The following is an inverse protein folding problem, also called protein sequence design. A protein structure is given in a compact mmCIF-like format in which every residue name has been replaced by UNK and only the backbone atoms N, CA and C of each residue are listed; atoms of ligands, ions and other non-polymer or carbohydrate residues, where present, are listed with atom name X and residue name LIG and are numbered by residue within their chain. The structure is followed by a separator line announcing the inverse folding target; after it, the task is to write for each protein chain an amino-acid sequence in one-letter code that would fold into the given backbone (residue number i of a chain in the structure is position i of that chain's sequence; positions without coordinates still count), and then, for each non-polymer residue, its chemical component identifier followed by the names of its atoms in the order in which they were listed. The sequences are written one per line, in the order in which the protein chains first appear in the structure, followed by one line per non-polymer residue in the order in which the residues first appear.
data_IF_195330963233
#
_entry.id   IF_195330963233
#
_cell.length_a   1.000
_cell.length_b   1.000
_cell.length_c   1.000
_cell.angle_alpha   90.00
_cell.angle_beta   90.00
_cell.angle_gamma   90.00
#
_symmetry.space_group_name_H-M   'P 1'
#
loop_
_entity.id
_entity.type
_entity.pdbx_description
1 polymer ?
#
# COMPACT_ATOMS: atom_id res chain seq x y z
N UNK A 1 10.63 -9.84 5.32
CA UNK A 1 9.78 -8.96 5.50
C UNK A 1 9.51 -9.10 4.02
N UNK A 2 8.55 -8.31 3.50
CA UNK A 2 8.00 -7.99 2.15
C UNK A 2 9.08 -7.66 1.17
N UNK A 3 9.15 -7.15 0.23
CA UNK A 3 9.30 -6.29 -0.61
C UNK A 3 8.83 -5.22 -0.94
N UNK A 4 9.00 -4.22 -0.47
CA UNK A 4 8.09 -2.72 -0.89
C UNK A 4 8.95 -1.71 -2.22
N UNK A 5 7.84 -1.85 -2.63
CA UNK A 5 7.76 -1.05 -4.59
C UNK A 5 6.89 0.16 -4.26
N UNK A 6 7.96 1.54 -3.78
CA UNK A 6 7.33 2.97 -4.16
C UNK A 6 6.71 3.32 -5.09
N UNK A 7 6.03 3.82 -5.36
CA UNK A 7 5.36 4.42 -6.61
C UNK A 7 5.11 5.75 -6.36
N UNK A 8 4.58 6.22 -5.46
CA UNK A 8 4.53 7.69 -4.92
C UNK A 8 4.80 7.88 -3.31
N UNK A 9 5.09 8.64 -2.90
CA UNK A 9 5.42 9.12 -1.51
C UNK A 9 3.95 8.88 -0.63
N UNK A 10 4.55 8.28 0.85
CA UNK A 10 3.69 8.37 2.03
C UNK A 10 3.63 9.79 1.82
N UNK A 11 1.59 10.44 2.24
CA UNK A 11 1.14 11.51 1.79
C UNK A 11 1.32 11.98 3.75
N UNK A 12 1.16 10.88 4.87
CA UNK A 12 1.32 11.14 5.99
C UNK A 12 1.93 9.91 7.20
N UNK A 13 1.89 10.24 8.08
CA UNK A 13 2.59 9.42 9.04
C UNK A 13 2.31 7.77 9.31
N UNK A 14 0.38 8.28 9.33
CA UNK A 14 -0.02 6.98 9.45
C UNK A 14 0.35 5.62 8.50
N UNK A 15 0.47 6.58 7.01
CA UNK A 15 0.56 5.66 5.72
C UNK A 15 2.13 5.00 5.77
N UNK A 16 2.90 6.08 6.19
CA UNK A 16 4.54 5.33 6.05
C UNK A 16 4.54 4.80 7.40
N UNK A 17 3.93 4.44 8.54
CA UNK A 17 3.50 3.63 9.52
C UNK A 17 3.51 2.05 8.96
N UNK A 18 1.87 2.70 8.34
CA UNK A 18 1.56 1.09 7.89
C UNK A 18 2.39 0.22 6.82
N UNK A 19 2.82 1.09 6.01
CA UNK A 19 4.18 0.71 5.03
C UNK A 19 4.95 -0.50 5.74
N UNK A 20 5.88 0.59 6.12
CA UNK A 20 6.56 0.17 7.36
C UNK A 20 6.07 -1.66 8.07
N UNK A 21 4.65 -1.45 8.94
CA UNK A 21 4.38 -2.79 9.59
C UNK A 21 3.83 -3.82 8.22
N UNK A 22 3.63 -3.32 7.12
CA UNK A 22 3.06 -4.45 6.42
C UNK A 22 4.53 -4.63 5.93
N UNK A 23 5.69 -4.42 5.38
CA UNK A 23 6.70 -4.67 5.41
C UNK A 23 7.45 -5.52 6.04
N UNK A 24 7.31 -5.59 7.40
CA UNK A 24 8.12 -5.89 8.79
C UNK A 24 7.50 -7.03 9.13
N UNK A 25 6.34 -7.51 8.34
CA UNK A 25 5.63 -8.66 9.05
C UNK A 25 4.76 -9.26 8.45
N UNK A 26 5.18 -9.46 6.47
CA UNK A 26 4.47 -9.83 5.81
C UNK A 26 5.98 -10.83 5.61
N UNK A 27 5.60 -12.42 4.55
CA UNK A 27 6.53 -12.66 4.28
C UNK A 27 7.10 -12.24 2.95
N UNK A 28 8.47 -12.76 2.50
CA UNK A 28 9.62 -12.31 1.65
C UNK A 28 8.78 -12.58 0.48
N UNK A 29 7.96 -13.99 0.17
CA UNK A 29 7.49 -13.70 -0.90
C UNK A 29 6.43 -12.85 -1.65
N UNK A 30 5.68 -11.69 -0.61
CA UNK A 30 5.02 -10.79 -0.53
C UNK A 30 5.41 -9.41 -1.64
N UNK A 31 4.39 -8.84 -2.02
CA UNK A 31 5.29 -6.99 -2.51
C UNK A 31 4.09 -6.58 -2.13
N UNK A 32 4.41 -4.98 -1.45
CA UNK A 32 3.80 -3.93 -1.32
C UNK A 32 3.78 -2.75 -2.06
N UNK A 33 2.75 -2.45 -3.45
CA UNK A 33 3.21 -1.42 -3.70
C UNK A 33 2.29 -0.06 -2.76
N UNK A 34 2.82 1.28 -2.92
CA UNK A 34 2.23 1.98 -2.14
C UNK A 34 2.07 3.25 -2.96
N UNK A 35 1.12 4.04 -2.62
CA UNK A 35 0.27 5.43 -3.24
C UNK A 35 0.59 5.93 -4.35
N UNK A 36 -0.24 5.57 -5.33
CA UNK A 36 -0.40 5.60 -6.40
C UNK A 36 -2.02 5.38 -6.79
N UNK A 37 -2.01 5.67 -8.09
CA UNK A 37 -3.52 6.05 -8.86
C UNK A 37 -3.62 5.38 -9.72
N UNK A 38 -5.14 4.55 -10.04
CA UNK A 38 -5.22 3.83 -11.21
C UNK A 38 -6.44 4.56 -11.81
N UNK A 39 -5.95 4.65 -13.30
CA UNK A 39 -6.95 5.61 -14.50
C UNK A 39 -7.50 4.72 -14.83
N UNK A 40 -9.17 4.33 -14.74
CA UNK A 40 -10.25 3.60 -15.59
C UNK A 40 -11.86 4.17 -15.95
N UNK A 41 -11.80 3.73 -17.23
CA UNK A 41 -13.39 4.67 -17.31
C UNK A 41 -13.74 5.98 -17.27
N UNK A 42 -12.59 6.82 -17.76
CA UNK A 42 -12.32 8.65 -17.12
C UNK A 42 -12.21 8.77 -15.83
N UNK A 43 -11.93 8.13 -14.35
CA UNK A 43 -12.12 8.23 -13.05
C UNK A 43 -10.61 7.97 -13.01
N UNK A 44 -10.45 8.60 -11.60
CA UNK A 44 -9.32 8.38 -11.26
C UNK A 44 -9.25 7.94 -9.50
N UNK A 45 -8.96 6.50 -9.06
CA UNK A 45 -8.96 5.38 -8.34
C UNK A 45 -7.56 5.66 -7.27
N UNK A 46 -7.36 6.60 -6.56
CA UNK A 46 -6.37 6.18 -5.27
C UNK A 46 -6.30 4.97 -4.50
N UNK A 47 -5.05 4.72 -4.22
CA UNK A 47 -4.36 3.10 -3.74
C UNK A 47 -3.40 3.86 -2.48
N UNK A 48 -3.68 3.82 -2.17
CA UNK A 48 -2.43 3.74 -0.59
C UNK A 48 -1.56 2.53 -0.14
N UNK A 49 -2.11 1.41 -0.18
CA UNK A 49 -1.16 0.28 -0.30
C UNK A 49 -2.13 -0.64 -1.31
N UNK A 50 -1.37 -1.58 -2.53
CA UNK A 50 -1.48 -2.51 -2.78
C UNK A 50 -0.63 -3.87 -2.35
N UNK A 51 -1.20 -5.19 -1.75
CA UNK A 51 -0.42 -6.15 -1.30
C UNK A 51 -0.75 -7.46 -2.25
N UNK A 52 0.64 -7.63 -3.15
CA UNK A 52 0.56 -8.87 -3.95
C UNK A 52 0.57 -9.99 -3.34
N UNK A 53 -0.04 -10.85 -2.95
CA UNK A 53 -0.03 -12.49 -2.40
C UNK A 53 0.17 -13.60 -3.45
N UNK A 54 0.92 -14.58 -2.94
CA UNK A 54 0.89 -16.03 -4.10
C UNK A 54 -0.91 -16.23 -4.37
N UNK A 55 -1.50 -15.54 -3.77
CA UNK A 55 -2.86 -15.79 -3.96
C UNK A 55 -4.06 -15.25 -4.28
N UNK A 56 -3.65 -14.00 -4.24
CA UNK A 56 -4.53 -12.50 -4.34
C UNK A 56 -4.01 -11.72 -4.32
N UNK A 57 -4.72 -10.32 -4.84
CA UNK A 57 -3.98 -9.11 -4.46
C UNK A 57 -5.35 -8.31 -3.64
N UNK A 58 -4.30 -7.91 -2.28
CA UNK A 58 -5.48 -7.28 -1.52
C UNK A 58 -5.32 -5.55 -1.56
N UNK A 59 -6.44 -4.52 -1.65
CA UNK A 59 -6.35 -3.75 -1.49
C UNK A 59 -6.60 -3.41 -0.40
N UNK A 60 -5.12 -1.86 0.30
CA UNK A 60 -5.71 -1.71 1.78
C UNK A 60 -5.80 -0.29 1.81
N UNK A 61 -6.63 0.49 2.20
CA UNK A 61 -6.58 1.74 2.67
C UNK A 61 -6.00 2.06 4.34
N UNK A 62 -5.75 3.30 3.98
CA UNK A 62 -4.83 3.32 5.37
C UNK A 62 -5.78 4.65 5.78
N UNK A 63 -6.29 4.51 7.31
CA UNK A 63 -6.89 5.85 8.14
C UNK A 63 -6.03 5.63 9.52
N UNK A 64 -5.46 7.21 9.59
CA UNK A 64 -5.03 7.69 10.63
C UNK A 64 -6.23 8.03 11.59
N UNK A 65 -6.41 7.90 13.18
CA UNK A 65 -7.40 7.87 13.90
C UNK A 65 -7.28 9.13 15.04
N UNK A 66 -6.23 10.23 14.31
CA UNK A 66 -5.67 11.30 15.04
C UNK A 66 -6.30 12.53 14.94
N UNK A 67 -7.38 13.20 15.49
CA UNK A 67 -7.67 14.41 14.50
C UNK A 67 -6.94 15.53 14.40
#
# INVERSE_FOLDING_TARGET
MATVVPIGEPVNDAERLAVAYLRDHLPSSYLAFHNFEIRRDGETFEVDIAVLAPHALYLVDVKGTRG
#
